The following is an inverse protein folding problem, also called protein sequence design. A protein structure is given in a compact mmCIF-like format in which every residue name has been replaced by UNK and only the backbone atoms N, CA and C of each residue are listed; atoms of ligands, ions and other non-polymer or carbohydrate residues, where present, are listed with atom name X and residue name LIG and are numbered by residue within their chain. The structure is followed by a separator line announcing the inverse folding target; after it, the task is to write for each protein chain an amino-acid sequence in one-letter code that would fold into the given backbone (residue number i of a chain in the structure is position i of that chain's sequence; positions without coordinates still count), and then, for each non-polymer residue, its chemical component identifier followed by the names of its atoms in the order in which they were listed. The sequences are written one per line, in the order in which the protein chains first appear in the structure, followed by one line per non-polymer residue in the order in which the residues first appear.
data_IF_697319408640
#
_entry.id   IF_697319408640
#
_cell.length_a   1.000
_cell.length_b   1.000
_cell.length_c   1.000
_cell.angle_alpha   90.00
_cell.angle_beta   90.00
_cell.angle_gamma   90.00
#
_symmetry.space_group_name_H-M   'P 1'
#
loop_
_entity.id
_entity.type
_entity.pdbx_description
1 polymer ?
#
# COMPACT_ATOMS: atom_id res chain seq x y z
N UNK A 1 17.71 13.37 8.45
CA UNK A 1 16.18 12.89 8.73
C UNK A 1 15.57 13.97 7.53
N UNK A 2 14.92 13.66 6.33
CA UNK A 2 14.11 14.05 5.82
C UNK A 2 12.63 13.93 6.44
N UNK A 3 12.14 15.43 6.37
CA UNK A 3 10.91 15.95 7.06
C UNK A 3 10.02 15.58 6.11
N UNK A 4 8.79 14.86 5.88
CA UNK A 4 7.94 15.15 5.01
C UNK A 4 7.05 15.90 5.01
N UNK A 5 6.96 16.43 4.14
CA UNK A 5 5.95 18.08 4.45
C UNK A 5 5.15 17.95 3.29
N UNK A 6 3.79 17.88 4.19
CA UNK A 6 2.47 17.53 2.87
C UNK A 6 2.32 19.44 2.70
N UNK A 7 2.23 19.77 1.44
CA UNK A 7 2.13 21.19 1.24
C UNK A 7 0.35 21.02 0.26
N UNK A 8 -0.12 21.64 0.10
CA UNK A 8 -1.38 22.03 -0.25
C UNK A 8 -0.88 22.19 -1.97
N UNK A 9 -1.61 22.15 -2.84
CA UNK A 9 -1.00 22.18 -4.26
C UNK A 9 -0.96 23.88 -4.26
N UNK A 10 -1.66 24.95 -4.02
CA UNK A 10 -1.25 25.88 -3.86
C UNK A 10 -0.14 26.68 -3.38
N UNK A 11 0.15 25.87 -2.08
CA UNK A 11 1.93 26.25 -1.79
C UNK A 11 3.31 25.53 -2.45
N UNK A 12 2.49 24.85 -3.84
CA UNK A 12 3.86 24.40 -4.58
C UNK A 12 4.14 26.09 -5.23
N UNK A 13 5.86 26.38 -4.90
CA UNK A 13 6.54 27.25 -5.87
C UNK A 13 6.88 26.84 -6.76
N UNK A 14 7.32 25.83 -7.34
CA UNK A 14 7.31 24.89 -8.48
C UNK A 14 6.03 25.42 -9.50
N UNK A 15 5.73 25.94 -10.28
CA UNK A 15 4.63 26.40 -11.16
C UNK A 15 4.19 24.90 -12.14
N UNK A 16 5.80 24.89 -12.64
CA UNK A 16 5.39 23.04 -13.53
C UNK A 16 4.78 22.16 -12.63
N UNK A 17 5.67 21.93 -11.63
CA UNK A 17 5.00 20.78 -10.73
C UNK A 17 3.54 20.99 -10.43
N UNK A 18 3.42 22.31 -10.07
CA UNK A 18 1.95 22.79 -9.43
C UNK A 18 0.85 22.01 -10.42
N UNK A 19 1.17 22.66 -11.87
CA UNK A 19 0.60 22.62 -13.04
C UNK A 19 0.02 21.06 -13.16
N UNK A 20 1.24 20.50 -12.99
CA UNK A 20 1.52 19.07 -13.44
C UNK A 20 0.34 18.34 -12.22
N UNK A 21 0.59 18.43 -10.88
CA UNK A 21 -0.30 17.76 -9.72
C UNK A 21 -1.74 18.32 -10.16
N UNK A 22 -2.05 19.23 -10.35
CA UNK A 22 -3.53 19.77 -10.50
C UNK A 22 -4.20 19.42 -12.00
N UNK A 23 -3.04 18.73 -12.75
CA UNK A 23 -3.66 18.14 -13.65
C UNK A 23 -3.81 16.35 -14.10
N UNK A 24 -3.37 16.22 -12.81
CA UNK A 24 -3.44 14.66 -12.29
C UNK A 24 -5.22 14.40 -12.76
N UNK A 25 -5.63 13.06 -13.18
CA UNK A 25 -7.08 12.77 -13.59
C UNK A 25 -7.12 12.08 -12.24
N UNK A 26 -8.02 12.72 -11.11
CA UNK A 26 -8.83 12.12 -10.29
C UNK A 26 -9.63 11.37 -10.76
N UNK A 27 -10.08 9.84 -9.90
CA UNK A 27 -11.27 9.14 -10.12
C UNK A 27 -12.71 9.97 -9.44
N UNK A 28 -13.49 10.34 -9.93
CA UNK A 28 -15.14 10.44 -9.19
C UNK A 28 -15.78 9.50 -8.59
N UNK A 29 -16.08 9.42 -7.50
CA UNK A 29 -16.73 8.04 -7.21
C UNK A 29 -17.88 8.98 -6.90
N UNK A 30 -19.33 7.71 -7.41
CA UNK A 30 -20.09 8.50 -7.53
C UNK A 30 -21.15 8.04 -6.19
N UNK A 31 -20.32 7.86 -4.95
CA UNK A 31 -20.76 7.43 -3.77
C UNK A 31 -19.43 7.58 -2.63
N UNK A 32 -19.85 7.93 -1.43
CA UNK A 32 -19.06 7.77 -0.39
C UNK A 32 -19.80 6.72 0.64
N UNK A 33 -19.68 5.46 0.36
CA UNK A 33 -19.90 4.81 1.08
C UNK A 33 -19.64 4.00 2.62
N UNK A 34 -19.77 5.01 3.51
CA UNK A 34 -18.94 5.37 4.89
C UNK A 34 -20.09 4.55 5.69
N UNK A 35 -19.78 3.73 6.45
CA UNK A 35 -20.96 2.71 7.30
C UNK A 35 -20.01 2.39 8.74
N UNK A 36 -20.97 2.89 9.68
CA UNK A 36 -20.08 2.57 10.61
C UNK A 36 -20.03 1.97 11.54
N UNK A 37 -18.60 1.55 11.87
CA UNK A 37 -18.07 -0.37 12.53
C UNK A 37 -18.83 -0.82 13.10
N UNK A 38 -18.63 -1.81 12.83
CA UNK A 38 -19.46 -3.04 14.06
C UNK A 38 -18.50 -2.93 15.43
N UNK A 39 -18.23 -3.16 16.35
CA UNK A 39 -17.55 -3.27 17.43
C UNK A 39 -16.83 -4.61 17.07
N UNK A 40 -15.38 -3.90 17.39
CA UNK A 40 -14.09 -4.74 16.83
C UNK A 40 -14.01 -6.36 16.91
N UNK A 41 -14.37 -6.49 18.24
CA UNK A 41 -14.82 -8.07 18.61
C UNK A 41 -16.22 -8.75 18.25
N UNK A 42 -16.82 -8.31 16.89
CA UNK A 42 -17.42 -8.89 16.09
C UNK A 42 -17.18 -8.54 14.75
N UNK A 43 -16.07 -7.63 14.62
CA UNK A 43 -15.60 -7.65 13.19
C UNK A 43 -14.91 -9.00 12.79
N UNK A 44 -14.28 -8.88 11.13
CA UNK A 44 -13.63 -9.73 10.55
C UNK A 44 -12.75 -8.60 10.13
N UNK A 45 -11.22 -9.12 10.22
CA UNK A 45 -10.24 -7.59 9.93
C UNK A 45 -9.71 -8.66 8.05
N UNK A 46 -9.26 -7.57 7.84
CA UNK A 46 -7.95 -7.62 6.22
C UNK A 46 -7.12 -6.67 6.90
N UNK A 47 -5.90 -6.88 6.40
CA UNK A 47 -4.65 -6.25 5.87
C UNK A 47 -4.73 -5.49 4.95
N UNK A 48 -4.39 -4.94 4.01
CA UNK A 48 -4.05 -4.65 2.66
C UNK A 48 -2.76 -3.35 3.25
N UNK A 49 -1.85 -4.02 2.09
CA UNK A 49 -0.59 -3.23 2.02
C UNK A 49 -0.47 -2.84 0.39
N UNK A 50 -0.08 -1.77 0.65
CA UNK A 50 0.80 -1.47 -0.84
C UNK A 50 2.29 -1.84 -1.07
N UNK A 51 2.45 -2.46 -0.40
CA UNK A 51 4.33 -2.93 -0.67
C UNK A 51 4.30 -4.00 -1.78
N UNK A 52 3.07 -3.71 -2.33
CA UNK A 52 3.31 -5.24 -3.40
C UNK A 52 3.89 -6.61 -3.59
N UNK A 53 3.32 -6.86 -2.29
CA UNK A 53 3.93 -8.49 -2.23
C UNK A 53 2.92 -9.34 -2.51
N UNK A 54 3.84 -10.83 -3.33
CA UNK A 54 3.26 -11.57 -4.00
C UNK A 54 3.59 -13.32 -3.76
N UNK A 55 3.26 -14.00 -3.64
CA UNK A 55 4.03 -15.64 -3.67
C UNK A 55 4.60 -15.35 -5.02
N UNK A 56 5.81 -16.63 -4.91
CA UNK A 56 6.99 -16.63 -5.45
C UNK A 56 6.08 -17.33 -7.14
N UNK A 57 5.27 -18.17 -6.83
CA UNK A 57 4.27 -18.75 -7.96
C UNK A 57 3.39 -17.54 -8.59
N UNK A 58 3.09 -16.78 -8.12
CA UNK A 58 2.34 -14.99 -8.56
C UNK A 58 3.22 -14.70 -9.22
N UNK A 59 2.07 -13.82 -10.98
CA UNK A 59 2.55 -12.86 -11.56
C UNK A 59 3.08 -11.38 -10.32
N UNK A 60 4.70 -11.24 -10.73
CA UNK A 60 5.11 -9.67 -9.85
C UNK A 60 4.27 -8.28 -10.70
N UNK A 61 4.05 -7.54 -9.74
CA UNK A 61 3.12 -6.16 -10.14
C UNK A 61 3.81 -5.59 -11.39
N UNK A 62 3.31 -5.00 -11.74
CA UNK A 62 4.07 -4.10 -13.24
C UNK A 62 3.88 -2.77 -13.16
N UNK A 63 4.38 -1.97 -13.64
CA UNK A 63 4.51 -0.32 -13.52
C UNK A 63 2.56 -0.15 -14.38
N UNK A 64 1.95 0.95 -13.02
CA UNK A 64 0.97 0.99 -13.55
C UNK A 64 -0.05 -0.20 -13.32
N UNK A 65 -0.26 -1.12 -12.96
CA UNK A 65 -1.34 -2.47 -12.72
C UNK A 65 -1.92 -1.21 -11.63
N UNK A 66 -3.17 -1.59 -11.67
CA UNK A 66 -4.19 -1.48 -10.44
C UNK A 66 -4.52 -2.75 -10.00
N UNK A 67 -3.98 -3.79 -10.15
CA UNK A 67 -4.61 -5.06 -8.78
C UNK A 67 -4.25 -5.00 -7.87
N UNK A 68 -4.68 -6.83 -7.61
CA UNK A 68 -4.20 -6.99 -5.93
C UNK A 68 -3.74 -8.81 -6.07
N UNK A 69 -3.54 -9.21 -5.26
CA UNK A 69 -2.70 -10.44 -4.81
C UNK A 69 -3.20 -10.51 -3.94
N UNK A 70 -3.90 -11.78 -2.90
CA UNK A 70 -4.79 -12.21 -2.02
C UNK A 70 -3.15 -13.24 -1.46
N UNK A 71 -2.88 -12.66 -0.22
CA UNK A 71 -1.72 -13.36 0.72
C UNK A 71 -2.49 -14.74 1.31
N UNK A 72 -2.33 -16.04 1.21
CA UNK A 72 -2.87 -17.21 1.99
C UNK A 72 -2.40 -16.60 3.23
N UNK A 73 -3.42 -16.86 4.42
CA UNK A 73 -3.27 -16.56 5.74
C UNK A 73 -2.69 -17.88 6.70
N UNK A 74 -2.14 -19.14 5.92
CA UNK A 74 -1.31 -19.92 6.55
C UNK A 74 0.16 -20.17 5.35
N UNK A 75 0.60 -18.95 4.76
CA UNK A 75 1.91 -18.64 4.44
C UNK A 75 2.78 -18.18 4.79
N UNK A 76 4.37 -18.65 4.85
CA UNK A 76 5.21 -18.24 6.08
C UNK A 76 5.45 -16.67 5.59
N UNK A 77 5.56 -15.54 6.39
CA UNK A 77 6.43 -14.23 5.62
C UNK A 77 7.25 -14.75 5.04
N UNK A 78 8.26 -15.24 5.07
CA UNK A 78 9.56 -16.01 4.21
C UNK A 78 9.62 -15.95 3.06
N UNK A 79 8.14 -16.36 2.43
CA UNK A 79 7.71 -16.88 1.45
C UNK A 79 7.14 -15.75 0.58
N UNK A 80 6.95 -14.94 0.76
CA UNK A 80 6.59 -13.79 -0.02
C UNK A 80 7.95 -12.83 -0.21
N UNK A 81 7.39 -12.27 -1.98
CA UNK A 81 8.25 -11.58 -2.74
C UNK A 81 7.68 -10.32 -2.52
N UNK A 82 8.45 -8.96 -2.90
CA UNK A 82 8.41 -7.58 -3.28
C UNK A 82 8.98 -7.33 -4.79
N UNK A 83 7.44 -6.59 -5.70
CA UNK A 83 8.14 -6.39 -6.64
C UNK A 83 7.35 -4.98 -6.58
N UNK A 84 7.20 -4.41 -5.50
CA UNK A 84 7.02 -3.01 -5.19
C UNK A 84 8.08 -2.07 -6.29
N UNK A 85 7.23 -1.33 -7.33
CA UNK A 85 7.94 -0.37 -8.63
C UNK A 85 8.64 0.51 -8.13
N UNK A 86 8.22 1.90 -7.37
CA UNK A 86 8.79 2.63 -6.48
C UNK A 86 10.51 2.62 -6.13
N UNK A 87 10.82 2.60 -6.85
CA UNK A 87 12.57 3.54 -6.21
C UNK A 87 12.58 4.12 -4.96
N UNK A 88 11.36 4.93 -4.60
CA UNK A 88 11.15 5.48 -3.35
C UNK A 88 11.00 4.83 -2.26
N UNK A 89 10.23 3.25 -2.31
CA UNK A 89 9.81 2.71 -1.58
C UNK A 89 11.28 2.06 -0.78
N UNK A 90 12.00 2.19 0.42
CA UNK A 90 12.71 1.73 1.34
C UNK A 90 12.19 0.11 1.81
N UNK A 91 13.37 -0.96 1.27
CA UNK A 91 12.96 -2.29 1.02
C UNK A 91 13.89 -2.97 1.85
N UNK A 92 14.32 -2.25 2.81
CA UNK A 92 15.91 -2.69 4.07
C UNK A 92 14.48 -2.95 5.08
N UNK A 93 13.51 -2.93 5.59
CA UNK A 93 12.40 -3.22 6.46
C UNK A 93 11.96 -4.18 6.00
N UNK A 94 11.58 -4.74 4.69
CA UNK A 94 11.19 -5.64 4.13
C UNK A 94 12.16 -6.92 4.54
N UNK A 95 13.34 -6.92 4.06
CA UNK A 95 14.34 -7.51 3.94
C UNK A 95 14.77 -7.94 5.30
N UNK A 96 14.58 -7.10 6.36
CA UNK A 96 15.13 -7.48 7.77
C UNK A 96 13.78 -8.53 8.52
N UNK A 97 12.73 -7.90 8.06
CA UNK A 97 11.23 -8.52 8.70
C UNK A 97 10.40 -8.39 8.04
N UNK A 98 9.87 -9.21 7.26
CA UNK A 98 8.10 -9.16 6.74
C UNK A 98 7.14 -8.78 7.14
N UNK A 99 6.70 -9.24 8.88
CA UNK A 99 5.66 -8.57 9.41
C UNK A 99 5.94 -6.81 9.60
N UNK A 100 6.71 -6.16 9.29
CA UNK A 100 6.74 -4.73 9.46
C UNK A 100 5.98 -4.19 8.12
N UNK A 101 6.17 -4.86 6.90
CA UNK A 101 5.13 -4.42 5.94
C UNK A 101 3.25 -5.28 5.55
N UNK A 102 3.71 -6.39 6.47
CA UNK A 102 2.39 -7.07 6.48
C UNK A 102 2.51 -7.98 7.54
N UNK A 103 1.97 -7.97 8.99
CA UNK A 103 2.49 -8.45 10.35
C UNK A 103 1.60 -9.95 10.47
N UNK A 104 1.84 -10.91 9.44
CA UNK A 104 1.01 -12.12 9.15
C UNK A 104 1.05 -13.04 10.58
N UNK A 105 2.58 -13.01 10.95
CA UNK A 105 2.37 -14.05 11.99
C UNK A 105 2.12 -13.75 13.13
N UNK A 106 1.40 -11.74 13.60
CA UNK A 106 1.05 -11.41 14.42
C UNK A 106 -0.55 -11.74 14.46
N UNK A 107 -1.19 -12.04 13.07
CA UNK A 107 -2.43 -12.42 13.47
C UNK A 107 -2.93 -13.80 13.50
N UNK A 108 -2.05 -14.75 13.33
CA UNK A 108 -2.10 -16.03 13.53
C UNK A 108 -1.81 -16.11 14.94
N UNK A 109 -3.16 -16.14 15.78
CA UNK A 109 -3.40 -16.39 17.29
C UNK A 109 -3.71 -18.08 17.52
#
# INVERSE_FOLDING_TARGET
MAQIVIARVEDLTDEGLARWVAGVPLPRFDSAPWVPPRPLSASRVAIVTTAGLHRRDDEAFAVGEGGYRVLPGDAAAQDFLMSHISVNFDRSGFQEDANLVFPIDHLRN
#
